data_IF_813968664762
#
_entry.id   IF_813968664762
#
_cell.length_a   1.000
_cell.length_b   1.000
_cell.length_c   1.000
_cell.angle_alpha   90.00
_cell.angle_beta   90.00
_cell.angle_gamma   90.00
#
_symmetry.space_group_name_H-M   'P 1'
#
loop_
_entity.id
_entity.type
_entity.pdbx_description
1 polymer ?
#
# COMPACT_ATOMS: atom_id res chain seq x y z
N UNK A 1 11.88 0.13 -20.88
CA UNK A 1 13.19 -0.35 -20.68
C UNK A 1 12.86 0.96 -19.54
N UNK A 2 12.49 2.07 -19.78
CA UNK A 2 12.94 3.27 -18.65
C UNK A 2 12.15 2.72 -17.18
N UNK A 3 11.65 1.84 -16.87
CA UNK A 3 11.18 1.72 -15.95
C UNK A 3 11.92 0.61 -15.35
N UNK A 4 12.56 -0.29 -15.78
CA UNK A 4 13.85 -0.76 -15.33
C UNK A 4 15.10 -0.27 -15.09
N UNK A 5 15.32 0.56 -15.83
CA UNK A 5 16.31 1.31 -15.68
C UNK A 5 16.67 1.85 -14.67
N UNK A 6 15.48 3.11 -14.12
CA UNK A 6 14.89 3.95 -12.84
C UNK A 6 15.00 2.94 -11.84
N UNK A 7 13.49 2.04 -11.96
CA UNK A 7 13.09 1.24 -10.51
C UNK A 7 14.28 0.17 -10.28
N UNK A 8 14.28 -0.61 -10.91
CA UNK A 8 14.84 -1.88 -10.66
C UNK A 8 16.55 -1.51 -10.85
N UNK A 9 17.06 -0.62 -11.51
CA UNK A 9 18.39 -0.51 -11.65
C UNK A 9 18.83 0.76 -10.56
N UNK A 10 18.38 1.63 -10.06
CA UNK A 10 18.89 2.46 -8.86
C UNK A 10 17.99 2.54 -7.83
N UNK A 11 17.25 1.42 -7.85
CA UNK A 11 16.44 1.43 -6.60
C UNK A 11 16.80 0.15 -6.07
N UNK A 12 16.18 -0.86 -6.81
CA UNK A 12 16.72 -2.25 -6.64
C UNK A 12 17.39 -2.47 -6.55
N UNK A 13 18.53 -1.86 -7.23
CA UNK A 13 19.98 -2.71 -7.56
C UNK A 13 20.16 -3.97 -8.69
N UNK A 14 19.51 -4.37 -9.25
CA UNK A 14 19.21 -5.38 -9.81
C UNK A 14 20.28 -5.96 -10.70
N UNK A 15 21.50 -7.47 -10.41
CA UNK A 15 21.91 -8.03 -10.88
C UNK A 15 21.85 -9.13 -11.62
N UNK A 16 22.66 -10.13 -12.35
CA UNK A 16 22.21 -11.63 -13.20
C UNK A 16 22.32 -12.46 -11.76
N UNK A 17 22.57 -12.20 -10.60
CA UNK A 17 22.76 -13.29 -9.89
C UNK A 17 21.53 -13.05 -9.22
N UNK A 18 20.45 -12.13 -9.05
CA UNK A 18 19.10 -12.08 -8.05
C UNK A 18 18.04 -13.39 -8.59
N UNK A 19 17.31 -14.17 -7.84
CA UNK A 19 16.08 -14.63 -7.94
C UNK A 19 14.96 -13.60 -7.89
N UNK A 20 14.37 -13.93 -8.72
CA UNK A 20 12.54 -13.17 -8.06
C UNK A 20 11.86 -14.15 -8.35
N UNK A 21 10.71 -13.45 -7.54
CA UNK A 21 9.35 -14.44 -6.85
C UNK A 21 8.69 -13.39 -6.65
N UNK A 22 6.88 -13.61 -7.06
CA UNK A 22 6.11 -12.73 -6.32
C UNK A 22 4.74 -13.21 -6.52
N UNK A 23 4.21 -12.93 -6.17
CA UNK A 23 2.30 -13.44 -6.28
C UNK A 23 2.03 -11.87 -7.75
N UNK A 24 2.38 -10.87 -7.66
CA UNK A 24 1.32 -10.63 -8.83
C UNK A 24 1.24 -11.38 -9.77
N UNK A 25 -0.21 -11.21 -10.96
CA UNK A 25 -0.25 -11.89 -11.91
C UNK A 25 0.28 -10.87 -12.97
N UNK A 26 1.20 -11.56 -13.89
CA UNK A 26 1.70 -10.77 -14.92
C UNK A 26 1.22 -10.21 -15.79
N UNK A 27 -0.33 -10.29 -15.79
CA UNK A 27 -1.38 -9.63 -16.50
C UNK A 27 -1.70 -8.30 -15.96
N UNK A 28 -0.93 -8.05 -14.48
CA UNK A 28 -0.84 -6.58 -14.16
C UNK A 28 0.80 -6.23 -14.14
N UNK A 29 0.58 -4.72 -14.53
CA UNK A 29 1.84 -4.13 -14.58
C UNK A 29 3.07 -4.61 -13.67
N UNK A 30 2.51 -5.12 -11.93
CA UNK A 30 3.28 -4.91 -10.91
C UNK A 30 4.13 -5.72 -11.20
N UNK A 31 3.14 -7.37 -11.54
CA UNK A 31 3.71 -8.91 -11.85
C UNK A 31 4.55 -8.36 -12.95
N UNK A 32 3.95 -8.44 -14.37
CA UNK A 32 4.97 -8.03 -15.39
C UNK A 32 6.03 -7.50 -15.26
N UNK A 33 6.48 -6.02 -14.92
CA UNK A 33 7.70 -5.35 -14.42
C UNK A 33 8.23 -6.37 -13.25
N UNK A 34 8.02 -6.96 -12.07
CA UNK A 34 8.58 -7.61 -11.20
C UNK A 34 9.31 -8.77 -11.89
N UNK A 35 8.35 -9.67 -12.28
CA UNK A 35 8.58 -10.87 -12.61
C UNK A 35 9.24 -11.12 -13.87
N UNK A 36 9.20 -10.35 -14.65
CA UNK A 36 9.24 -10.61 -16.36
C UNK A 36 10.23 -9.60 -16.91
N UNK A 37 10.03 -8.19 -16.61
CA UNK A 37 10.88 -6.95 -17.37
C UNK A 37 11.93 -7.00 -16.52
N UNK A 38 11.65 -7.05 -15.38
CA UNK A 38 13.08 -6.29 -14.56
C UNK A 38 13.57 -7.68 -14.82
N UNK A 39 13.93 -9.00 -14.62
CA UNK A 39 14.95 -9.84 -14.18
C UNK A 39 15.43 -10.09 -15.89
N UNK A 40 14.40 -10.28 -16.42
CA UNK A 40 14.89 -9.95 -17.94
C UNK A 40 15.71 -9.25 -18.52
N UNK A 41 15.54 -8.24 -18.07
CA UNK A 41 16.03 -6.58 -18.48
C UNK A 41 17.94 -6.81 -17.97
N UNK A 42 18.11 -7.60 -16.64
CA UNK A 42 19.31 -7.61 -16.01
C UNK A 42 19.84 -8.74 -16.37
N UNK A 43 19.37 -9.62 -16.46
CA UNK A 43 19.77 -11.36 -16.84
C UNK A 43 19.79 -12.55 -15.35
N UNK A 44 19.09 -11.74 -14.94
CA UNK A 44 18.16 -12.02 -13.61
C UNK A 44 17.57 -13.09 -13.80
N UNK A 45 17.29 -14.23 -12.88
CA UNK A 45 16.41 -15.20 -12.73
C UNK A 45 14.71 -15.13 -12.40
N UNK A 46 13.69 -15.67 -12.92
CA UNK A 46 12.49 -15.69 -12.00
C UNK A 46 11.95 -16.60 -11.79
N UNK A 47 11.16 -17.10 -10.75
CA UNK A 47 10.43 -17.74 -10.27
C UNK A 47 8.67 -17.77 -10.95
N UNK A 48 8.21 -18.10 -11.81
CA UNK A 48 7.12 -17.94 -11.68
C UNK A 48 6.10 -19.38 -11.28
N UNK A 49 4.92 -18.95 -11.03
CA UNK A 49 4.13 -19.77 -10.05
C UNK A 49 2.95 -20.14 -10.20
N UNK A 50 2.22 -21.19 -10.49
CA UNK A 50 0.69 -21.40 -11.26
C UNK A 50 -0.36 -20.92 -9.96
N UNK A 51 0.16 -20.81 -8.91
CA UNK A 51 -0.55 -20.50 -7.51
C UNK A 51 0.55 -19.89 -6.62
N UNK A 52 0.88 -18.87 -6.29
CA UNK A 52 1.30 -18.06 -6.01
C UNK A 52 0.68 -17.28 -4.34
N UNK A 53 0.37 -18.77 -4.05
CA UNK A 53 -0.22 -18.13 -2.23
C UNK A 53 1.23 -17.65 -1.41
N UNK A 54 1.22 -17.48 -0.13
CA UNK A 54 1.93 -17.15 0.55
C UNK A 54 2.74 -18.43 0.67
N UNK A 55 1.86 -19.45 1.68
CA UNK A 55 2.72 -20.65 1.90
C UNK A 55 3.42 -21.07 0.59
N UNK A 56 3.37 -21.03 -0.60
CA UNK A 56 3.99 -21.28 -1.49
C UNK A 56 5.26 -19.92 -1.73
N UNK A 57 5.28 -18.95 -1.85
CA UNK A 57 6.19 -18.41 -1.80
C UNK A 57 7.08 -18.77 -0.45
N UNK A 58 6.94 -18.61 0.64
CA UNK A 58 7.64 -19.33 0.99
C UNK A 58 8.53 -20.79 0.82
N UNK A 59 8.01 -21.57 0.74
CA UNK A 59 8.62 -22.56 -0.03
C UNK A 59 9.64 -22.62 -1.00
N UNK A 60 8.59 -21.82 -2.25
CA UNK A 60 9.89 -21.72 -3.11
C UNK A 60 11.14 -20.66 -2.83
N UNK A 61 10.93 -19.17 -1.90
CA UNK A 61 11.62 -18.50 -1.29
C UNK A 61 13.39 -19.62 -1.03
N UNK A 62 12.81 -20.40 -0.02
CA UNK A 62 13.75 -21.11 0.74
C UNK A 62 14.48 -22.35 -0.48
N UNK A 63 13.21 -23.06 -1.19
CA UNK A 63 13.98 -24.19 -2.18
C UNK A 63 14.95 -23.22 -3.12
N UNK A 64 14.73 -22.45 -3.48
CA UNK A 64 15.32 -21.59 -4.70
C UNK A 64 16.45 -20.50 -4.15
N UNK A 65 16.19 -20.45 -2.71
CA UNK A 65 16.98 -18.73 -2.45
C UNK A 65 16.81 -17.60 -3.22
N UNK A 66 15.38 -17.45 -3.18
CA UNK A 66 15.09 -15.79 -3.59
C UNK A 66 15.93 -14.88 -3.16
N UNK A 67 15.94 -13.75 -3.75
CA UNK A 67 16.43 -12.77 -3.34
C UNK A 67 15.89 -11.67 -3.38
N UNK A 68 14.66 -11.37 -4.09
CA UNK A 68 13.97 -10.23 -4.51
C UNK A 68 12.64 -10.67 -4.87
N UNK A 69 11.52 -9.96 -3.88
CA UNK A 69 9.88 -10.81 -3.99
C UNK A 69 9.30 -9.48 -3.92
N UNK A 70 8.16 -9.70 -4.96
CA UNK A 70 7.28 -8.40 -5.52
C UNK A 70 5.92 -9.29 -4.55
N UNK A 71 5.30 -8.65 -3.51
CA UNK A 71 4.16 -9.12 -3.19
C UNK A 71 3.14 -8.04 -2.47
N UNK A 72 2.25 -8.35 -2.20
CA UNK A 72 1.29 -7.13 -0.95
C UNK A 72 1.29 -6.96 0.07
N UNK A 73 1.42 -6.14 1.18
CA UNK A 73 1.31 -6.51 2.91
C UNK A 73 0.98 -7.65 3.28
N UNK A 74 -0.42 -8.07 2.87
CA UNK A 74 -1.31 -9.16 3.63
C UNK A 74 -0.67 -10.39 3.25
N UNK A 75 0.29 -10.70 2.19
CA UNK A 75 0.91 -11.95 2.06
C UNK A 75 2.18 -11.58 2.82
N UNK A 76 3.00 -10.73 2.87
CA UNK A 76 3.94 -9.78 4.00
C UNK A 76 3.60 -10.34 5.63
N UNK A 77 2.51 -10.20 5.75
CA UNK A 77 2.01 -10.84 7.45
C UNK A 77 2.12 -12.22 7.36
N UNK A 78 1.83 -13.12 6.43
CA UNK A 78 1.50 -14.51 6.23
C UNK A 78 3.12 -15.13 6.19
N UNK A 79 3.78 -14.53 5.67
CA UNK A 79 5.49 -14.96 5.31
C UNK A 79 6.10 -14.63 6.70
N UNK A 80 5.65 -13.44 7.68
CA UNK A 80 6.10 -13.17 9.16
C UNK A 80 5.51 -14.37 10.09
N UNK A 81 4.53 -14.71 9.97
CA UNK A 81 4.21 -15.76 10.94
C UNK A 81 4.95 -17.44 10.59
N UNK A 82 5.26 -17.45 9.33
CA UNK A 82 5.93 -18.33 8.51
C UNK A 82 7.58 -18.51 9.21
N UNK A 83 8.06 -17.27 9.33
CA UNK A 83 9.24 -17.03 10.36
C UNK A 83 9.21 -17.16 11.56
N UNK A 84 8.24 -17.31 12.22
CA UNK A 84 7.99 -18.08 13.71
C UNK A 84 8.22 -19.60 13.80
N UNK A 85 7.86 -19.69 12.84
CA UNK A 85 7.55 -21.05 12.19
C UNK A 85 8.51 -22.59 12.21
N UNK A 86 10.01 -20.98 11.64
CA UNK A 86 10.96 -21.46 11.34
C UNK A 86 11.11 -21.33 10.19
N UNK A 87 10.18 -20.83 9.06
CA UNK A 87 10.80 -20.62 7.76
C UNK A 87 12.04 -19.85 7.68
N UNK A 88 12.82 -20.24 6.75
CA UNK A 88 14.49 -19.05 6.18
C UNK A 88 14.06 -18.45 5.09
N UNK A 89 13.87 -17.33 5.33
CA UNK A 89 13.83 -16.24 4.38
C UNK A 89 14.99 -15.02 4.28
N UNK A 90 16.16 -15.42 4.87
CA UNK A 90 17.19 -15.22 4.89
C UNK A 90 17.97 -14.60 3.21
N UNK A 91 17.61 -15.76 2.57
CA UNK A 91 18.17 -14.93 1.05
C UNK A 91 17.51 -13.80 0.51
N UNK A 92 16.28 -13.34 0.73
CA UNK A 92 15.48 -12.20 0.72
C UNK A 92 16.59 -10.61 0.79
N UNK A 93 17.09 -10.33 0.03
CA UNK A 93 17.50 -8.97 0.09
C UNK A 93 16.60 -7.65 0.18
N UNK A 94 15.58 -7.56 -0.89
CA UNK A 94 14.34 -6.91 -1.44
C UNK A 94 13.37 -7.52 -1.07
N UNK A 95 12.43 -7.05 -0.52
CA UNK A 95 10.92 -7.30 0.07
C UNK A 95 9.95 -6.04 -0.51
N UNK A 96 9.53 -6.22 -1.82
CA UNK A 96 8.76 -5.15 -2.56
C UNK A 96 7.25 -5.33 -2.49
N UNK A 97 6.53 -4.07 -1.78
CA UNK A 97 5.35 -4.08 -1.22
C UNK A 97 4.68 -2.87 -2.05
N UNK A 98 3.43 -3.68 -2.49
CA UNK A 98 2.61 -2.38 -2.96
C UNK A 98 1.59 -3.05 -3.54
N UNK A 99 -0.23 -2.62 -4.27
CA UNK A 99 -1.31 -2.56 -4.38
C UNK A 99 -2.01 -2.52 -2.92
N UNK A 100 -1.49 -2.82 -1.86
CA UNK A 100 -2.31 -2.51 -0.92
C UNK A 100 -1.56 -0.93 0.09
N UNK A 101 -2.02 -0.80 1.13
CA UNK A 101 -1.34 0.01 2.56
C UNK A 101 -0.64 -0.77 2.71
N UNK A 102 0.65 -0.41 3.25
CA UNK A 102 1.55 -1.22 4.18
C UNK A 102 1.20 -0.87 5.95
N UNK A 103 0.53 -1.46 6.36
CA UNK A 103 0.18 -1.34 7.94
C UNK A 103 1.98 -0.99 8.49
N UNK A 104 2.01 -0.14 9.66
CA UNK A 104 3.45 -0.15 10.22
C UNK A 104 4.11 -1.18 11.27
N UNK A 105 2.56 -1.93 11.98
CA UNK A 105 3.25 -3.37 12.48
C UNK A 105 3.60 -4.06 11.71
N UNK A 106 3.76 -4.58 10.45
CA UNK A 106 3.59 -5.36 9.34
C UNK A 106 5.27 -4.92 9.21
N UNK A 107 5.40 -3.88 8.56
CA UNK A 107 6.75 -3.16 8.74
C UNK A 107 7.98 -3.28 9.71
N UNK A 108 7.52 -2.79 11.13
CA UNK A 108 8.15 -2.77 12.04
C UNK A 108 8.35 -4.12 12.36
N UNK A 109 7.51 -4.98 12.16
CA UNK A 109 8.07 -6.69 12.69
C UNK A 109 8.87 -6.99 11.88
N UNK A 110 8.48 -6.92 10.41
CA UNK A 110 9.84 -7.60 8.84
C UNK A 110 10.86 -6.51 9.55
N UNK A 111 11.19 -5.32 9.84
CA UNK A 111 12.45 -5.09 10.04
C UNK A 111 12.73 -5.55 11.39
N UNK A 112 12.50 -5.58 12.74
CA UNK A 112 12.54 -6.69 13.76
C UNK A 112 13.21 -7.92 13.57
N UNK A 113 12.88 -8.68 12.41
CA UNK A 113 13.29 -9.84 12.12
C UNK A 113 14.09 -9.80 11.27
N UNK A 114 14.72 -8.95 10.18
CA UNK A 114 15.26 -9.16 8.60
C UNK A 114 16.16 -8.19 9.43
N UNK A 115 16.11 -7.43 9.56
CA UNK A 115 16.76 -5.93 9.67
C UNK A 115 17.20 -4.90 8.42
N UNK A 116 16.18 -5.50 7.59
CA UNK A 116 15.66 -4.81 6.39
C UNK A 116 14.83 -3.85 5.86
N UNK A 117 14.69 -3.15 5.25
CA UNK A 117 13.35 -2.58 5.05
C UNK A 117 12.29 -2.87 3.78
N UNK A 118 11.11 -2.73 4.33
CA UNK A 118 10.15 -3.24 3.19
C UNK A 118 10.49 -2.32 2.40
N UNK A 119 10.65 -2.18 1.10
CA UNK A 119 10.62 -1.17 -0.12
C UNK A 119 9.12 -1.04 -0.50
N UNK A 120 7.79 -0.24 0.32
CA UNK A 120 6.83 -0.25 0.19
C UNK A 120 6.98 0.74 -0.98
N UNK A 121 5.43 0.83 -2.14
CA UNK A 121 5.37 1.73 -3.16
C UNK A 121 4.12 1.46 -3.95
N UNK A 122 3.82 2.79 -4.68
CA UNK A 122 2.80 3.25 -5.34
C UNK A 122 3.06 3.16 -6.96
N UNK A 123 2.39 2.15 -7.63
CA UNK A 123 2.45 2.42 -9.03
C UNK A 123 0.96 2.63 -9.64
N UNK A 124 0.87 2.51 -10.92
CA UNK A 124 -0.43 2.37 -11.65
C UNK A 124 0.00 1.69 -12.92
N UNK A 125 -0.99 1.57 -13.80
CA UNK A 125 -1.28 0.87 -15.07
C UNK A 125 -0.74 1.78 -16.02
N UNK A 126 -1.10 3.23 -16.09
CA UNK A 126 -0.87 3.91 -16.66
C UNK A 126 0.32 4.46 -16.75
N UNK A 127 0.99 4.23 -15.73
CA UNK A 127 2.55 4.60 -15.49
C UNK A 127 3.22 3.23 -15.40
N UNK A 128 2.70 2.56 -15.88
CA UNK A 128 3.58 1.30 -16.31
C UNK A 128 4.27 0.57 -14.75
N UNK A 129 4.61 1.08 -13.61
CA UNK A 129 5.10 0.06 -12.65
C UNK A 129 5.30 1.60 -11.67
N UNK A 130 5.81 0.54 -10.65
CA UNK A 130 5.71 1.95 -9.24
C UNK A 130 6.81 2.93 -9.45
N UNK A 131 6.33 4.14 -9.22
CA UNK A 131 6.95 5.57 -9.44
C UNK A 131 7.42 6.53 -8.13
N UNK A 132 6.57 6.16 -7.26
CA UNK A 132 6.57 6.60 -5.56
C UNK A 132 6.90 5.08 -5.00
N UNK A 133 8.42 5.40 -3.90
CA UNK A 133 8.93 3.94 -3.16
C UNK A 133 10.13 4.39 -2.02
N UNK A 134 9.74 3.62 -1.11
CA UNK A 134 11.02 4.15 0.09
C UNK A 134 12.61 3.16 -0.86
N UNK A 135 13.22 3.60 -0.29
CA UNK A 135 14.90 2.61 -0.63
C UNK A 135 15.08 2.34 0.30
N UNK A 136 16.24 1.37 0.05
CA UNK A 136 17.13 0.43 1.16
C UNK A 136 17.77 2.12 1.96
N UNK A 137 18.48 2.93 1.74
CA UNK A 137 19.21 3.78 2.46
C UNK A 137 18.18 5.38 2.85
N UNK A 138 17.10 5.51 2.32
CA UNK A 138 16.28 6.32 2.33
C UNK A 138 14.48 5.88 2.68
N UNK A 139 14.44 5.85 3.24
CA UNK A 139 12.76 5.26 3.82
C UNK A 139 12.27 5.38 5.30
N UNK A 140 10.51 5.82 5.44
CA UNK A 140 10.44 6.17 6.22
C UNK A 140 9.42 5.48 6.49
N UNK A 141 8.96 4.84 8.40
CA UNK A 141 7.81 4.45 8.51
C UNK A 141 5.97 4.60 8.02
N UNK A 142 6.01 3.95 7.77
CA UNK A 142 4.11 3.94 7.12
C UNK A 142 4.19 4.95 6.18
N UNK A 143 5.04 5.29 5.70
CA UNK A 143 5.29 6.17 3.89
C UNK A 143 5.16 5.25 2.69
N UNK A 144 4.85 5.96 2.01
CA UNK A 144 5.10 4.76 0.37
C UNK A 144 6.35 5.59 -0.19
N UNK A 145 6.98 6.44 0.44
CA UNK A 145 8.38 6.73 0.04
C UNK A 145 8.43 8.22 -0.91
N UNK A 146 9.42 8.28 -1.66
CA UNK A 146 9.72 9.07 -2.43
C UNK A 146 9.42 9.03 -4.06
N UNK A 147 9.41 10.25 -5.05
CA UNK A 147 9.76 9.64 -6.26
C UNK A 147 10.53 9.38 -6.83
N UNK A 148 10.53 7.80 -7.89
CA UNK A 148 11.67 7.35 -8.49
C UNK A 148 12.31 8.27 -9.58
N UNK A 149 13.61 8.51 -9.78
CA UNK A 149 14.58 9.33 -10.41
C UNK A 149 13.79 8.96 -11.94
N UNK A 150 13.70 10.36 -12.35
CA UNK A 150 12.83 10.98 -13.81
C UNK A 150 10.90 11.22 -13.38
N UNK A 151 11.00 10.71 -12.01
CA UNK A 151 9.42 11.18 -11.67
C UNK A 151 9.55 12.28 -10.96
N UNK A 152 8.65 13.03 -11.22
CA UNK A 152 7.87 14.22 -10.15
C UNK A 152 6.45 14.23 -9.60
N UNK A 153 6.36 14.12 -8.27
CA UNK A 153 4.80 13.73 -7.90
C UNK A 153 4.76 15.16 -6.97
N UNK A 154 3.56 15.50 -6.57
CA UNK A 154 2.91 17.08 -5.86
C UNK A 154 1.66 16.19 -5.38
N UNK A 155 1.48 16.80 -4.41
CA UNK A 155 -0.13 16.56 -3.47
C UNK A 155 -1.02 18.24 -3.51
N UNK A 156 -2.19 17.54 -4.91
CA UNK A 156 -2.80 18.96 -5.15
C UNK A 156 -4.28 19.04 -4.62
N UNK A 157 -4.83 20.46 -4.71
CA UNK A 157 -6.14 20.60 -4.24
C UNK A 157 -7.06 20.41 -5.30
N UNK A 158 -8.44 20.65 -4.56
CA UNK A 158 -9.59 20.11 -5.69
C UNK A 158 -9.30 21.19 -7.10
N UNK A 159 -9.12 22.56 -6.96
CA UNK A 159 -8.67 23.62 -7.50
C UNK A 159 -7.83 23.49 -8.82
N UNK A 160 -6.56 22.48 -8.48
CA UNK A 160 -5.36 21.82 -9.02
C UNK A 160 -4.36 22.84 -8.48
N UNK A 161 -4.86 23.67 -7.64
CA UNK A 161 -3.23 24.29 -6.50
C UNK A 161 -2.35 23.27 -6.04
N UNK A 162 -0.90 23.18 -6.01
CA UNK A 162 -0.55 22.63 -5.21
C UNK A 162 -0.27 22.76 -3.43
N UNK A 163 -0.47 22.10 -3.10
CA UNK A 163 -0.98 21.67 -1.57
C UNK A 163 0.57 21.42 -0.57
N UNK A 164 0.45 22.56 0.56
CA UNK A 164 1.53 22.17 1.48
C UNK A 164 2.15 20.67 1.69
N UNK A 165 2.94 21.00 2.79
CA UNK A 165 3.09 19.82 3.55
C UNK A 165 2.71 19.59 4.34
N UNK A 166 1.75 18.28 4.76
CA UNK A 166 0.83 18.10 6.01
C UNK A 166 -0.45 18.04 5.44
N UNK A 167 -0.68 18.68 3.89
CA UNK A 167 -2.21 18.61 3.46
C UNK A 167 -2.57 17.78 2.63
N UNK A 168 -3.74 16.76 3.18
CA UNK A 168 -4.52 15.78 1.76
C UNK A 168 -4.93 16.53 0.88
N UNK A 169 -4.51 16.12 -0.28
CA UNK A 169 -5.05 16.48 -1.48
C UNK A 169 -4.50 14.70 -2.64
N UNK A 170 -4.99 15.09 -4.21
CA UNK A 170 -5.16 13.95 -4.82
C UNK A 170 -3.40 14.18 -5.29
N UNK A 171 -2.85 12.90 -5.44
CA UNK A 171 -1.91 12.53 -6.24
C UNK A 171 -1.41 12.44 -7.63
N UNK A 172 -0.58 14.29 -8.01
CA UNK A 172 -0.32 14.09 -9.36
C UNK A 172 1.06 13.91 -9.65
N UNK A 173 1.03 13.07 -10.88
CA UNK A 173 2.26 12.73 -10.89
C UNK A 173 2.88 12.96 -13.03
N UNK A 174 4.29 13.12 -12.76
CA UNK A 174 4.77 13.34 -14.13
C UNK A 174 5.82 12.65 -14.58
N UNK A 175 6.23 12.22 -15.24
CA UNK A 175 7.71 11.47 -15.59
C UNK A 175 8.05 11.05 -16.80
N UNK A 176 8.70 10.01 -17.28
CA UNK A 176 9.36 9.57 -18.72
C UNK A 176 8.15 8.39 -18.96
N UNK A 177 7.26 8.17 -17.86
CA UNK A 177 5.91 7.19 -18.52
C UNK A 177 4.68 7.75 -18.28
N UNK A 178 3.49 7.67 -19.00
CA UNK A 178 2.26 7.85 -18.78
C UNK A 178 1.10 7.39 -20.08
N UNK A 179 0.13 7.99 -19.42
CA UNK A 179 -0.94 6.90 -19.80
C UNK A 179 -1.62 8.19 -21.15
N UNK A 180 -2.19 6.92 -22.22
CA UNK A 180 -3.30 7.75 -23.25
C UNK A 180 -4.43 6.55 -23.44
N UNK A 181 -5.26 7.28 -23.04
CA UNK A 181 -6.49 5.99 -23.41
C UNK A 181 -6.99 6.57 -24.62
N UNK A 182 -7.03 4.83 -24.86
CA UNK A 182 -7.36 4.89 -26.84
C UNK A 182 -8.99 5.48 -26.70
N UNK A 183 -9.20 7.11 -27.66
CA UNK A 183 -10.49 7.37 -27.89
C UNK A 183 -11.53 7.28 -26.47
N UNK A 184 -11.47 7.36 -25.67
CA UNK A 184 -11.42 8.14 -24.17
C UNK A 184 -11.79 9.40 -23.80
N UNK A 185 -12.84 9.91 -23.14
CA UNK A 185 -12.82 11.34 -23.07
C UNK A 185 -11.96 11.38 -21.20
N UNK A 186 -12.18 10.68 -20.67
CA UNK A 186 -11.32 9.95 -19.53
C UNK A 186 -9.90 10.91 -19.60
N UNK A 187 -9.11 10.63 -20.59
CA UNK A 187 -8.07 10.80 -20.97
C UNK A 187 -7.56 12.57 -20.35
N UNK A 188 -8.62 13.45 -20.50
CA UNK A 188 -8.94 14.74 -20.49
C UNK A 188 -9.14 15.13 -18.71
N UNK A 189 -9.46 13.87 -18.07
CA UNK A 189 -9.49 13.83 -16.42
C UNK A 189 -8.49 13.33 -16.16
N UNK A 190 -7.48 12.75 -16.69
CA UNK A 190 -6.56 11.61 -16.03
C UNK A 190 -5.35 13.07 -16.09
N UNK A 191 -4.60 13.33 -17.60
CA UNK A 191 -3.68 14.18 -17.84
C UNK A 191 -4.30 15.12 -17.72
N UNK A 192 -3.66 16.55 -17.27
CA UNK A 192 -4.01 17.57 -16.91
C UNK A 192 -2.91 18.60 -16.99
N UNK A 193 -2.29 19.42 -17.91
CA UNK A 193 -0.83 20.30 -17.99
C UNK A 193 0.17 19.26 -17.70
N UNK A 194 0.56 17.78 -18.44
CA UNK A 194 1.32 16.79 -18.26
C UNK A 194 1.56 16.32 -16.95
N UNK A 195 0.59 16.37 -16.51
CA UNK A 195 0.40 15.48 -14.74
C UNK A 195 -0.33 14.73 -14.73
N UNK A 196 0.06 13.57 -14.42
CA UNK A 196 -1.49 12.30 -14.39
C UNK A 196 -1.73 12.46 -13.21
N UNK A 197 -3.00 13.04 -12.99
CA UNK A 197 -4.08 12.65 -11.69
C UNK A 197 -4.58 11.63 -11.49
N UNK A 198 -3.98 11.16 -10.15
CA UNK A 198 -4.18 9.55 -9.86
C UNK A 198 -5.19 9.39 -9.48
N UNK A 199 -5.98 7.82 -9.25
CA UNK A 199 -7.19 8.37 -8.11
C UNK A 199 -6.90 7.94 -6.79
N UNK A 200 -5.78 8.62 -6.29
CA UNK A 200 -5.23 8.25 -5.05
C UNK A 200 -5.06 9.74 -4.38
N UNK A 201 -5.29 9.62 -2.74
CA UNK A 201 -5.26 11.42 -2.15
C UNK A 201 -3.98 10.77 -0.89
N UNK A 202 -2.97 11.50 -1.15
CA UNK A 202 -1.72 11.48 -0.49
C UNK A 202 -1.31 12.92 0.67
N UNK A 203 -0.74 12.66 1.58
CA UNK A 203 -0.15 14.06 2.12
C UNK A 203 1.44 13.74 1.88
N UNK A 204 2.40 14.77 1.67
CA UNK A 204 3.18 15.08 1.58
C UNK A 204 4.10 15.49 2.87
N UNK A 205 4.95 15.20 4.06
CA UNK A 205 5.70 15.45 4.71
C UNK A 205 6.42 17.06 4.63
N UNK A 206 7.29 17.27 5.49
CA UNK A 206 8.30 18.43 5.29
C UNK A 206 9.58 17.72 5.22
N UNK A 207 9.67 16.51 5.30
CA UNK A 207 11.13 15.60 4.64
C UNK A 207 10.20 15.29 3.56
N UNK A 208 9.34 15.48 2.91
CA UNK A 208 9.45 15.09 1.19
C UNK A 208 8.98 13.65 0.73
N UNK A 209 8.18 12.92 2.08
CA UNK A 209 7.76 11.77 1.92
C UNK A 209 6.50 11.51 2.27
N UNK A 210 5.97 10.89 0.93
CA UNK A 210 4.84 10.66 0.39
C UNK A 210 3.75 9.50 1.47
N UNK A 211 2.58 9.76 1.73
CA UNK A 211 2.18 8.93 2.97
C UNK A 211 0.54 8.84 2.25
N UNK A 212 -0.11 7.66 1.74
CA UNK A 212 -0.92 7.31 1.07
C UNK A 212 -2.09 7.47 2.37
N UNK A 213 -3.54 8.34 1.78
CA UNK A 213 -4.27 9.22 2.33
C UNK A 213 -5.98 7.73 2.44
N UNK A 214 -6.30 7.79 1.11
CA UNK A 214 -7.14 7.13 0.79
C UNK A 214 -7.32 7.12 -0.79
N UNK A 215 -8.48 6.39 -1.19
CA UNK A 215 -8.63 6.26 -2.78
C UNK A 215 -9.76 7.50 -2.74
N UNK A 216 -9.85 8.22 -3.57
CA UNK A 216 -10.71 9.49 -3.89
C UNK A 216 -12.01 9.09 -3.62
N UNK A 217 -12.74 8.08 -4.29
CA UNK A 217 -13.88 7.71 -4.52
C UNK A 217 -13.94 6.78 -3.12
N UNK A 218 -13.41 6.40 -2.41
CA UNK A 218 -13.57 5.79 -0.81
C UNK A 218 -13.26 6.96 0.03
N UNK A 219 -12.79 8.50 -0.22
CA UNK A 219 -13.24 8.95 1.07
C UNK A 219 -13.93 9.72 1.86
N UNK A 220 -14.44 9.48 2.72
CA UNK A 220 -15.97 9.45 3.72
C UNK A 220 -15.40 10.87 3.99
N UNK A 221 -17.07 11.91 3.32
CA UNK A 221 -16.87 12.95 3.67
C UNK A 221 -17.96 13.06 5.10
N UNK A 222 -17.76 13.46 5.72
CA UNK A 222 -18.28 13.86 7.03
C UNK A 222 -18.52 14.77 7.83
N UNK A 223 -19.85 15.39 7.50
CA UNK A 223 -19.79 16.67 8.00
C UNK A 223 -18.55 17.89 7.76
N UNK A 224 -18.68 17.61 6.47
CA UNK A 224 -17.60 18.75 5.75
C UNK A 224 -16.02 18.56 6.26
N UNK A 225 -15.54 17.09 6.99
CA UNK A 225 -14.25 16.55 7.12
C UNK A 225 -13.99 15.25 6.03
N UNK A 226 -12.57 15.25 5.29
CA UNK A 226 -12.43 14.22 4.48
C UNK A 226 -12.10 13.44 5.86
N UNK A 227 -12.35 12.15 6.30
CA UNK A 227 -11.79 11.23 6.60
C UNK A 227 -11.44 9.91 5.55
N UNK A 228 -10.31 9.59 5.92
CA UNK A 228 -9.43 8.64 5.36
C UNK A 228 -10.06 7.17 5.60
N UNK A 229 -10.62 5.94 5.60
CA UNK A 229 -10.62 4.91 6.11
C UNK A 229 -9.55 4.29 6.44
N UNK A 230 -8.47 4.05 5.63
CA UNK A 230 -7.19 3.21 6.14
C UNK A 230 -7.17 3.85 7.39
N UNK A 231 -6.90 5.52 7.56
CA UNK A 231 -6.15 6.47 8.70
C UNK A 231 -7.13 5.45 10.12
N UNK A 232 -8.45 5.13 10.12
CA UNK A 232 -9.08 4.51 10.96
C UNK A 232 -9.21 3.38 11.12
N UNK A 233 -8.83 2.35 10.49
CA UNK A 233 -8.72 1.30 9.98
C UNK A 233 -7.03 0.84 10.61
N UNK A 234 -5.84 1.64 10.66
CA UNK A 234 -5.16 1.59 11.19
C UNK A 234 -4.36 1.71 12.80
N UNK A 235 -5.68 3.39 12.97
CA UNK A 235 -5.90 3.13 14.68
C UNK A 235 -6.85 2.13 15.44
N UNK A 236 -7.66 1.73 14.96
CA UNK A 236 -8.08 0.21 15.14
C UNK A 236 -7.27 -0.77 15.18
N UNK A 237 -6.65 -1.28 14.46
CA UNK A 237 -5.53 -2.29 14.25
C UNK A 237 -4.33 -2.13 15.38
N UNK A 238 -4.11 -0.97 15.73
CA UNK A 238 -3.45 -0.98 17.15
C UNK A 238 -4.18 -1.03 18.44
N UNK A 239 -5.46 -1.45 18.76
CA UNK A 239 -6.27 -1.95 19.86
C UNK A 239 -6.49 -3.63 20.07
N UNK A 240 -5.39 -3.98 20.49
CA UNK A 240 -5.54 -5.39 21.14
C UNK A 240 -6.72 -6.64 20.72
N UNK A 241 -7.75 -6.41 20.66
CA UNK A 241 -8.47 -6.70 20.54
C UNK A 241 -8.98 -6.93 18.71
N UNK A 242 -8.32 -6.23 18.11
CA UNK A 242 -9.21 -6.17 16.66
C UNK A 242 -7.86 -7.09 15.75
N UNK A 243 -8.86 -7.77 15.09
CA UNK A 243 -7.45 -9.07 14.43
C UNK A 243 -7.32 -8.55 12.62
N UNK A 244 -8.88 -7.95 12.24
CA UNK A 244 -9.09 -7.47 11.10
C UNK A 244 -10.01 -6.12 11.19
N UNK A 245 -9.93 -5.27 10.35
CA UNK A 245 -11.25 -4.23 10.22
C UNK A 245 -11.17 -3.90 8.73
N UNK A 246 -12.21 -3.17 8.50
CA UNK A 246 -12.59 -2.53 7.13
C UNK A 246 -13.26 -1.24 7.19
N UNK A 247 -13.35 -0.21 6.74
CA UNK A 247 -13.76 0.93 7.25
C UNK A 247 -14.58 1.54 5.99
N UNK A 248 -15.60 1.78 6.08
CA UNK A 248 -16.35 2.49 4.71
C UNK A 248 -17.23 3.86 5.30
N UNK A 249 -17.39 4.54 4.68
CA UNK A 249 -18.49 5.61 4.23
C UNK A 249 -19.86 5.03 4.30
N UNK A 250 -21.29 5.20 5.25
CA UNK A 250 -22.39 5.13 4.77
C UNK A 250 -23.30 6.02 4.81
N UNK A 251 -24.11 6.19 4.08
CA UNK A 251 -25.09 7.33 3.95
C UNK A 251 -25.65 8.27 5.93
N UNK A 252 -25.58 9.48 5.58
CA UNK A 252 -26.12 9.70 7.04
C UNK A 252 -27.15 11.36 7.04
N UNK A 253 -28.51 11.10 7.15
CA UNK A 253 -29.11 12.37 6.65
C UNK A 253 -28.27 14.02 7.11
N UNK A 254 -27.70 14.12 8.48
CA UNK A 254 -26.87 15.60 9.00
C UNK A 254 -25.41 15.20 8.36
N UNK A 255 -24.85 14.25 7.92
CA UNK A 255 -23.91 14.90 8.27
C UNK A 255 -23.39 14.44 6.27
N UNK A 256 -24.08 13.86 5.89
CA UNK A 256 -23.78 13.46 4.52
C UNK A 256 -23.29 12.34 4.16
N UNK A 257 -21.97 11.69 5.22
CA UNK A 257 -22.05 10.16 5.48
C UNK A 257 -21.51 9.92 6.75
N UNK A 258 -21.62 9.37 7.72
CA UNK A 258 -20.94 8.70 8.74
C UNK A 258 -19.65 7.40 8.64
N UNK A 259 -18.39 7.38 9.21
CA UNK A 259 -17.58 6.34 9.60
C UNK A 259 -18.18 5.08 10.03
N UNK A 260 -18.30 4.01 9.48
CA UNK A 260 -19.12 2.81 10.06
C UNK A 260 -17.67 1.92 9.46
N UNK A 261 -17.29 1.21 10.85
CA UNK A 261 -16.30 0.18 11.11
C UNK A 261 -16.51 -1.29 11.09
N UNK A 262 -16.16 -2.25 10.42
CA UNK A 262 -16.41 -3.51 9.83
C UNK A 262 -15.52 -4.70 10.90
N UNK A 263 -15.52 -4.32 11.90
CA UNK A 263 -14.29 -5.70 13.04
C UNK A 263 -14.23 -6.91 13.12
N UNK A 264 -13.53 -7.97 12.91
CA UNK A 264 -13.29 -9.14 13.04
C UNK A 264 -12.58 -9.15 14.43
N UNK A 265 -12.75 -9.47 15.59
CA UNK A 265 -12.07 -9.83 17.05
C UNK A 265 -11.01 -10.53 16.90
N UNK A 266 -10.02 -10.47 17.47
CA UNK A 266 -9.02 -11.81 17.90
C UNK A 266 -9.70 -12.65 18.62
N UNK A 267 -9.07 -14.13 19.19
CA UNK A 267 -9.76 -14.98 20.01
C UNK A 267 -10.08 -14.56 21.30
N UNK A 268 -10.98 -15.08 21.80
CA UNK A 268 -11.21 -14.84 23.36
C UNK A 268 -11.70 -13.29 23.69
N UNK A 269 -11.91 -12.37 22.74
CA UNK A 269 -12.60 -10.82 22.91
C UNK A 269 -14.05 -11.98 22.49
N UNK A 270 -14.91 -10.88 23.24
CA UNK A 270 -16.39 -10.71 22.96
C UNK A 270 -17.10 -9.11 22.20
N UNK A 271 -18.26 -9.84 21.03
CA UNK A 271 -18.09 -8.14 20.77
C UNK A 271 -19.75 -8.10 21.52
N UNK A 272 -19.80 -6.80 21.64
CA UNK A 272 -20.96 -6.25 22.79
C UNK A 272 -20.58 -4.37 22.44
N UNK A 273 -21.53 -4.15 22.55
CA UNK A 273 -21.66 -2.19 22.98
C UNK A 273 -20.53 -1.72 23.83
N UNK A 274 -20.01 -2.15 24.89
CA UNK A 274 -18.83 -1.57 25.36
C UNK A 274 -17.92 -1.97 24.88
N UNK A 275 -17.19 -2.78 24.37
CA UNK A 275 -16.44 -2.90 22.82
C UNK A 275 -16.17 -2.41 22.43
N UNK A 276 -17.54 -1.88 21.43
CA UNK A 276 -17.77 -1.04 20.80
C UNK A 276 -17.61 0.33 20.32
N UNK A 277 -17.80 0.75 21.63
CA UNK A 277 -17.33 1.92 22.76
C UNK A 277 -16.27 2.38 22.84
N UNK A 278 -15.33 1.28 23.40
CA UNK A 278 -14.10 1.08 23.79
C UNK A 278 -12.92 1.36 22.78
N UNK A 279 -13.44 0.66 21.92
CA UNK A 279 -12.78 1.00 20.37
C UNK A 279 -13.32 2.72 20.07
N UNK A 280 -14.29 2.95 20.16
CA UNK A 280 -14.34 4.20 19.59
C UNK A 280 -13.55 5.42 20.13
N UNK A 281 -13.28 4.94 21.47
CA UNK A 281 -12.39 5.78 22.36
C UNK A 281 -11.06 5.37 22.62
N UNK A 282 -10.45 4.42 22.11
CA UNK A 282 -9.30 4.26 21.50
C UNK A 282 -9.18 5.10 19.84
N UNK A 283 -10.18 5.14 18.88
CA UNK A 283 -9.64 6.10 17.80
C UNK A 283 -9.73 7.44 18.21
N UNK A 284 -10.51 7.64 19.14
CA UNK A 284 -10.48 9.23 19.66
C UNK A 284 -9.33 9.71 20.46
N UNK A 285 -9.02 8.83 20.95
CA UNK A 285 -7.19 9.17 21.69
C UNK A 285 -6.28 8.62 20.70
N UNK A 286 -5.92 8.36 19.87
CA UNK A 286 -5.14 8.15 18.70
C UNK A 286 -5.11 8.47 17.55
N UNK A 287 -6.24 9.17 16.96
CA UNK A 287 -6.17 10.11 16.11
C UNK A 287 -7.44 10.95 15.97
N UNK A 288 -7.40 12.01 15.01
CA UNK A 288 -8.13 13.56 15.23
C UNK A 288 -9.82 13.05 15.72
N UNK A 289 -10.33 13.47 16.72
CA UNK A 289 -11.65 12.94 17.34
C UNK A 289 -12.66 13.37 16.31
N UNK A 290 -12.75 13.54 15.07
CA UNK A 290 -14.28 14.00 14.08
C UNK A 290 -14.06 12.14 13.55
N UNK A 291 -12.77 11.74 13.40
CA UNK A 291 -12.82 10.89 12.63
C UNK A 291 -13.06 9.43 13.36
N UNK A 292 -12.95 9.34 14.42
CA UNK A 292 -13.76 8.24 14.98
C UNK A 292 -15.04 7.40 14.33
N UNK A 293 -15.12 5.85 14.26
CA UNK A 293 -16.44 5.03 13.47
C UNK A 293 -17.50 5.87 14.77
N UNK A 294 -18.68 6.06 13.70
CA UNK A 294 -20.21 6.15 14.44
C UNK A 294 -20.59 4.60 14.74
N UNK A 295 -20.23 4.06 13.75
CA UNK A 295 -20.92 2.66 13.69
C UNK A 295 -19.71 1.65 13.78
N UNK A 296 -20.20 0.73 14.57
CA UNK A 296 -19.25 -0.69 14.38
C UNK A 296 -20.14 -1.72 14.37
N UNK A 297 -19.58 -1.61 13.86
CA UNK A 297 -20.42 -3.89 13.22
C UNK A 297 -19.48 -5.21 13.77
N UNK A 298 -19.46 -5.93 14.38
CA UNK A 298 -18.79 -7.13 14.42
C UNK A 298 -18.85 -8.15 13.29
N UNK A 299 -18.21 -8.56 12.58
CA UNK A 299 -18.50 -9.63 11.81
C UNK A 299 -17.11 -10.74 12.49
N UNK A 300 -17.59 -12.09 12.16
CA UNK A 300 -16.97 -13.48 12.00
C UNK A 300 -15.44 -13.52 10.81
N UNK A 301 -16.07 -12.44 9.23
CA UNK A 301 -14.74 -12.90 8.53
C UNK A 301 -15.26 -11.39 7.28
N UNK A 302 -14.22 -10.53 7.67
CA UNK A 302 -14.57 -9.55 6.37
C UNK A 302 -14.97 -10.32 4.64
N UNK A 303 -15.46 -9.43 3.63
CA UNK A 303 -15.29 -9.95 2.42
C UNK A 303 -13.90 -9.86 1.82
N UNK A 304 -13.85 -10.55 1.06
CA UNK A 304 -12.02 -10.27 0.61
C UNK A 304 -12.38 -10.64 -1.31
N UNK A 305 -12.10 -9.57 -1.79
CA UNK A 305 -11.70 -10.19 -3.34
C UNK A 305 -11.42 -11.24 -3.93
N UNK A 306 -11.89 -12.15 -4.87
CA UNK A 306 -11.44 -13.58 -5.39
C UNK A 306 -10.24 -13.08 -6.36
#
# INVERSE_FOLDING_TARGET
MIIADGYAAEVLGVTPDDVFIGSPPLAFTFGLGGLAVFPLRFGAAAILLETATPPNLVEMIEQYRATVCFTAPTAYRVMLAAMEDGADLSSLRAAVSAGETLPAPVYDEWMAKTGKPMLDGIGATELLHIFITNRFDDHAPSSTGRPVSGYEAKVIGPDGSDLGAGEVGRLAVRGPTGCRYLRSERQGEYVKDGWNITGDSFVRDEAGYFHFAARNDDMIISSGYNIAGPEVEAALLSHDAVAECAVIGVPDEERGAIVEAHVVLRDGNEAGEGLAKALQDHVKATIAPHKYPRSIKFADTLPKDR
#
